data_IF_312570248426
#
_entry.id   IF_312570248426
#
_cell.length_a   1.000
_cell.length_b   1.000
_cell.length_c   1.000
_cell.angle_alpha   90.00
_cell.angle_beta   90.00
_cell.angle_gamma   90.00
#
_symmetry.space_group_name_H-M   'P 1'
#
loop_
_entity.id
_entity.type
_entity.pdbx_description
1 polymer ?
#
# COMPACT_ATOMS: atom_id res chain seq x y z
N UNK A 1 -24.16 1.70 -12.41
CA UNK A 1 -23.34 2.11 -11.01
C UNK A 1 -23.18 2.04 -10.52
N UNK A 2 -22.69 1.00 -9.58
CA UNK A 2 -22.87 0.32 -7.86
C UNK A 2 -21.80 2.07 -7.14
N UNK A 3 -22.55 2.97 -7.02
CA UNK A 3 -22.04 3.87 -5.83
C UNK A 3 -20.67 3.61 -5.07
N UNK A 4 -20.69 2.29 -4.67
CA UNK A 4 -19.64 2.19 -3.55
C UNK A 4 -18.00 1.58 -4.17
N UNK A 5 -17.75 1.79 -3.94
CA UNK A 5 -15.82 1.57 -3.89
C UNK A 5 -15.95 0.09 -3.27
N UNK A 6 -15.09 -0.61 -4.35
CA UNK A 6 -15.10 -2.20 -4.02
C UNK A 6 -13.25 -2.74 -4.20
N UNK A 7 -12.91 -3.43 -3.76
CA UNK A 7 -11.32 -4.16 -4.02
C UNK A 7 -11.15 -5.34 -4.76
N UNK A 8 -12.58 -5.67 -5.02
CA UNK A 8 -13.35 -6.88 -5.55
C UNK A 8 -12.66 -6.77 -7.08
N UNK A 9 -12.68 -5.75 -7.53
CA UNK A 9 -12.19 -6.17 -9.19
C UNK A 9 -10.56 -6.14 -9.53
N UNK A 10 -9.75 -5.47 -8.37
CA UNK A 10 -8.66 -6.07 -7.96
C UNK A 10 -7.88 -7.33 -7.75
N UNK A 11 -8.78 -7.85 -6.72
CA UNK A 11 -8.70 -9.26 -6.06
C UNK A 11 -8.97 -10.23 -7.31
N UNK A 12 -9.86 -9.87 -8.19
CA UNK A 12 -10.13 -10.99 -8.98
C UNK A 12 -9.73 -11.16 -10.55
N UNK A 13 -8.73 -9.97 -10.77
CA UNK A 13 -7.50 -9.75 -11.68
C UNK A 13 -6.29 -10.27 -10.54
N UNK A 14 -6.13 -10.67 -9.43
CA UNK A 14 -5.06 -11.21 -8.53
C UNK A 14 -4.95 -12.79 -9.55
N UNK A 15 -3.37 -12.68 -9.94
CA UNK A 15 -3.13 -13.97 -10.74
C UNK A 15 -2.07 -15.01 -9.93
N UNK A 16 -1.70 -15.83 -10.13
CA UNK A 16 -0.92 -16.79 -9.52
C UNK A 16 -1.03 -17.49 -8.47
N UNK A 17 -0.43 -17.80 -7.14
CA UNK A 17 -0.44 -18.40 -5.99
C UNK A 17 -1.96 -17.87 -5.20
N UNK A 18 -1.98 -16.55 -5.33
CA UNK A 18 -3.23 -15.94 -4.33
C UNK A 18 -4.48 -15.92 -5.24
N UNK A 19 -4.51 -16.10 -6.42
CA UNK A 19 -5.71 -16.26 -6.54
C UNK A 19 -6.94 -17.03 -6.12
N UNK A 20 -6.29 -18.30 -5.19
CA UNK A 20 -7.66 -18.87 -4.64
C UNK A 20 -7.94 -18.04 -3.75
N UNK A 21 -6.62 -17.82 -2.89
CA UNK A 21 -6.95 -17.13 -1.92
C UNK A 21 -8.12 -15.57 -1.75
N UNK A 22 -7.60 -14.71 -2.84
CA UNK A 22 -8.47 -13.86 -3.42
C UNK A 22 -9.62 -14.02 -3.82
N UNK A 23 -10.36 -15.00 -4.68
CA UNK A 23 -11.72 -15.40 -4.91
C UNK A 23 -12.26 -16.15 -3.62
N UNK A 24 -11.67 -16.76 -2.59
CA UNK A 24 -12.11 -16.78 -2.02
C UNK A 24 -13.06 -15.39 -0.73
N UNK A 25 -11.76 -14.57 -0.77
CA UNK A 25 -12.40 -13.38 -0.03
C UNK A 25 -13.28 -12.16 -0.53
N UNK A 26 -13.39 -12.46 -2.33
CA UNK A 26 -14.60 -11.76 -2.94
C UNK A 26 -15.95 -12.29 -2.97
N UNK A 27 -15.83 -13.91 -2.69
CA UNK A 27 -17.00 -15.30 -2.31
C UNK A 27 -17.95 -14.77 -1.32
N UNK A 28 -16.98 -14.05 -0.41
CA UNK A 28 -17.66 -13.38 1.15
C UNK A 28 -17.46 -12.38 1.48
N UNK A 29 -19.06 -11.66 1.29
CA UNK A 29 -19.37 -10.06 1.40
C UNK A 29 -19.07 -9.94 2.33
N UNK A 30 -18.50 -10.28 3.87
CA UNK A 30 -17.99 -9.76 4.94
C UNK A 30 -16.67 -9.34 5.16
N UNK A 31 -15.95 -10.48 4.73
CA UNK A 31 -14.44 -10.69 4.41
C UNK A 31 -14.08 -9.33 3.04
N UNK A 32 -14.82 -9.16 1.89
CA UNK A 32 -14.48 -8.25 1.35
C UNK A 32 -14.91 -6.67 1.49
N UNK A 33 -15.87 -6.58 2.59
CA UNK A 33 -16.25 -5.24 3.01
C UNK A 33 -14.81 -4.98 4.13
N UNK A 34 -14.66 -6.23 4.70
CA UNK A 34 -13.76 -5.90 6.03
C UNK A 34 -11.96 -5.36 4.62
N UNK A 35 -11.79 -6.36 4.19
CA UNK A 35 -10.68 -5.66 3.34
C UNK A 35 -10.99 -4.31 2.19
N UNK A 36 -12.15 -3.93 2.09
CA UNK A 36 -12.42 -2.75 1.43
C UNK A 36 -12.21 -1.86 2.31
N UNK A 37 -12.40 -1.94 3.80
CA UNK A 37 -12.35 -0.77 4.58
C UNK A 37 -10.93 -0.60 5.25
N UNK A 38 -10.40 -1.39 5.44
CA UNK A 38 -8.62 -1.33 5.26
C UNK A 38 -7.80 -1.23 4.45
N UNK A 39 -8.09 -1.01 3.17
CA UNK A 39 -7.83 -0.54 1.82
C UNK A 39 -8.00 0.39 1.56
N UNK A 40 -9.44 1.54 1.91
CA UNK A 40 -9.75 2.80 2.58
C UNK A 40 -9.07 3.40 3.64
N UNK A 41 -9.52 3.00 4.64
CA UNK A 41 -8.70 3.69 5.85
C UNK A 41 -7.03 3.23 5.93
N UNK A 42 -6.37 2.28 5.53
CA UNK A 42 -5.45 1.86 5.59
C UNK A 42 -4.40 3.10 4.84
N UNK A 43 -4.87 2.83 3.53
CA UNK A 43 -4.15 4.09 2.66
C UNK A 43 -4.32 5.06 3.31
N UNK A 44 -5.56 5.68 3.49
CA UNK A 44 -5.68 7.14 4.01
C UNK A 44 -4.84 7.81 4.82
N UNK A 45 -4.57 7.04 6.06
CA UNK A 45 -3.99 6.80 7.66
C UNK A 45 -2.56 7.00 6.97
N UNK A 46 -2.05 5.75 6.27
CA UNK A 46 -0.27 6.16 5.93
C UNK A 46 -0.26 7.46 5.18
N UNK A 47 -0.76 7.67 4.11
CA UNK A 47 -0.79 8.80 3.26
C UNK A 47 -0.72 9.59 4.48
N UNK A 48 -1.63 10.30 5.07
CA UNK A 48 -1.83 11.30 5.84
C UNK A 48 -0.63 11.35 6.64
N UNK A 49 -0.07 10.18 7.97
CA UNK A 49 1.09 10.17 8.10
C UNK A 49 2.21 10.60 7.93
N UNK A 50 2.26 10.04 6.55
CA UNK A 50 3.53 10.56 5.92
C UNK A 50 3.39 11.92 5.36
N UNK A 51 2.34 12.68 4.65
CA UNK A 51 2.46 14.14 4.10
C UNK A 51 2.49 15.11 5.98
N UNK A 52 1.68 14.37 6.55
CA UNK A 52 1.98 15.37 8.14
C UNK A 52 3.39 15.69 8.66
N UNK A 53 4.38 14.47 7.88
CA UNK A 53 5.29 14.13 8.90
C UNK A 53 5.19 13.49 10.13
N UNK A 54 4.21 12.82 10.71
CA UNK A 54 3.87 12.30 11.85
C UNK A 54 4.04 10.56 11.76
N UNK A 55 4.50 9.88 13.10
CA UNK A 55 5.37 8.60 13.11
C UNK A 55 5.89 8.27 11.75
N UNK A 56 6.56 8.95 11.15
CA UNK A 56 6.98 8.81 9.97
C UNK A 56 7.66 7.36 9.70
N UNK A 57 8.59 7.03 9.99
CA UNK A 57 9.70 5.79 10.18
C UNK A 57 8.25 4.39 10.48
N UNK A 58 7.32 4.62 11.61
CA UNK A 58 6.49 3.69 10.90
C UNK A 58 5.42 3.92 10.14
N UNK A 59 4.81 4.87 9.32
CA UNK A 59 3.82 4.97 8.30
C UNK A 59 4.81 4.36 7.16
N UNK A 60 5.74 5.15 6.79
CA UNK A 60 6.82 4.43 5.38
C UNK A 60 6.77 2.78 5.68
N UNK A 61 7.19 2.35 6.97
CA UNK A 61 7.11 0.54 7.15
C UNK A 61 5.21 0.76 6.65
N UNK A 62 4.47 0.75 7.36
CA UNK A 62 3.40 0.01 7.24
C UNK A 62 3.26 0.37 5.53
N UNK A 63 3.12 1.61 5.22
CA UNK A 63 3.04 1.83 3.71
C UNK A 63 3.96 0.79 2.82
N UNK A 64 4.86 0.65 2.84
CA UNK A 64 5.84 -0.15 2.46
C UNK A 64 5.26 -1.95 2.71
N UNK A 65 4.57 -2.04 3.60
CA UNK A 65 4.30 -3.54 3.34
C UNK A 65 3.05 -3.68 2.58
N UNK A 66 2.11 -2.34 2.88
CA UNK A 66 1.13 -2.76 2.11
C UNK A 66 0.88 -2.53 0.50
N UNK A 67 1.55 -1.87 0.08
CA UNK A 67 2.09 -1.50 -1.25
C UNK A 67 2.92 -2.98 -1.68
N UNK A 68 3.71 -4.06 -1.39
CA UNK A 68 4.35 -4.83 -1.46
C UNK A 68 3.24 -6.12 -1.57
N UNK A 69 1.99 -6.15 -0.84
CA UNK A 69 1.04 -6.83 -0.52
C UNK A 69 0.31 -6.32 -1.80
N UNK A 70 -0.26 -5.42 -2.48
CA UNK A 70 -1.06 -5.32 -3.67
C UNK A 70 0.55 -5.47 -4.78
N UNK A 71 1.46 -5.41 -5.01
CA UNK A 71 2.15 -6.30 -6.05
C UNK A 71 2.31 -7.56 -6.19
N UNK A 72 2.45 -8.48 -4.63
CA UNK A 72 2.14 -9.68 -4.40
C UNK A 72 0.50 -10.49 -5.18
N UNK A 73 -0.54 -9.87 -4.70
CA UNK A 73 -1.86 -9.63 -5.32
C UNK A 73 -1.20 -9.84 -7.31
N UNK A 74 -1.39 -9.17 -7.36
CA UNK A 74 -0.71 -8.85 -9.01
C UNK A 74 0.59 -8.18 -9.54
N UNK A 75 1.52 -9.40 -9.53
CA UNK A 75 3.05 -9.54 -9.95
C UNK A 75 3.03 -9.29 -11.61
N UNK A 76 3.78 -8.05 -11.62
CA UNK A 76 3.73 -7.90 -12.85
C UNK A 76 4.92 -8.67 -14.20
N UNK A 77 4.52 -9.97 -14.17
CA UNK A 77 5.28 -11.13 -15.01
C UNK A 77 4.99 -10.49 -16.06
N UNK A 78 5.66 -10.98 -17.22
CA UNK A 78 5.80 -11.24 -18.41
C UNK A 78 4.98 -11.83 -19.24
N UNK A 79 4.66 -12.86 -18.31
CA UNK A 79 3.49 -14.03 -18.98
C UNK A 79 2.41 -14.39 -18.50
N UNK A 80 1.99 -13.17 -17.38
CA UNK A 80 0.92 -12.78 -16.89
C UNK A 80 0.05 -11.76 -17.25
N UNK A 81 -0.84 -12.13 -18.33
CA UNK A 81 -1.85 -10.88 -19.27
C UNK A 81 -3.62 -10.29 -17.89
N UNK A 82 -3.15 -9.09 -17.02
CA UNK A 82 -3.73 -8.58 -16.95
C UNK A 82 -5.20 -7.99 -17.83
N UNK A 83 -6.30 -8.43 -17.20
CA UNK A 83 -7.31 -7.73 -17.42
C UNK A 83 -7.68 -6.29 -17.78
N UNK A 84 -6.59 -5.20 -16.89
CA UNK A 84 -6.77 -3.96 -16.82
C UNK A 84 -5.76 -3.63 -18.21
N UNK A 85 -5.82 -3.00 -18.86
CA UNK A 85 -4.73 -1.80 -19.20
C UNK A 85 -3.72 -1.05 -18.86
N UNK A 86 -2.36 -2.01 -19.12
CA UNK A 86 -1.16 -1.89 -18.46
C UNK A 86 -0.77 -0.40 -18.69
N UNK A 87 -0.36 -0.27 -17.55
CA UNK A 87 0.25 1.53 -17.20
C UNK A 87 1.41 1.97 -18.02
N UNK A 88 2.04 0.75 -18.88
CA UNK A 88 3.22 0.74 -19.08
C UNK A 88 4.07 -0.66 -19.48
N UNK A 89 4.89 -1.00 -20.42
CA UNK A 89 5.72 -2.15 -20.60
C UNK A 89 7.24 -2.67 -19.34
N UNK A 90 5.64 -3.44 -18.23
CA UNK A 90 6.09 -3.68 -17.05
C UNK A 90 6.92 -5.40 -16.82
N UNK A 91 8.49 -5.39 -17.13
CA UNK A 91 8.30 -7.22 -17.10
C UNK A 91 8.68 -7.58 -16.07
N UNK A 92 8.94 -6.81 -14.89
CA UNK A 92 8.97 -7.36 -13.32
C UNK A 92 9.03 -5.89 -12.41
N UNK A 93 9.03 -5.04 -12.68
CA UNK A 93 9.12 -3.36 -12.15
C UNK A 93 8.08 -3.37 -12.28
N UNK A 94 6.95 -3.17 -11.87
CA UNK A 94 6.10 -2.01 -11.57
C UNK A 94 6.06 -0.82 -10.81
N UNK A 95 5.16 0.10 -10.62
CA UNK A 95 4.79 1.06 -9.73
C UNK A 95 4.83 0.96 -8.69
N UNK A 96 4.19 0.09 -7.98
CA UNK A 96 3.99 -0.47 -6.79
C UNK A 96 5.69 -0.75 -5.80
N UNK A 97 6.31 -1.65 -7.16
CA UNK A 97 7.75 -1.75 -6.31
C UNK A 97 8.36 -1.01 -6.25
N UNK A 98 8.47 0.31 -7.18
CA UNK A 98 8.92 1.71 -7.45
C UNK A 98 8.59 2.27 -5.91
N UNK A 99 7.06 2.37 -5.75
CA UNK A 99 6.77 2.75 -4.79
C UNK A 99 7.29 2.49 -3.39
N UNK A 100 7.17 0.90 -2.33
CA UNK A 100 8.16 0.15 -2.17
C UNK A 100 9.57 0.64 -1.58
N UNK A 101 10.09 0.80 -2.83
CA UNK A 101 12.10 1.09 -2.82
C UNK A 101 11.70 2.64 -2.18
N UNK A 102 10.53 3.05 -3.05
CA UNK A 102 10.73 4.90 -2.53
C UNK A 102 10.27 5.17 -0.75
N UNK A 103 9.52 4.35 -0.45
CA UNK A 103 9.42 4.50 0.80
C UNK A 103 9.81 4.01 2.05
N UNK A 104 11.06 2.69 1.29
CA UNK A 104 12.03 2.19 2.05
C UNK A 104 13.28 3.35 1.96
N UNK A 105 13.46 4.16 1.28
CA UNK A 105 14.43 4.78 0.83
C UNK A 105 13.77 6.27 2.54
N UNK A 106 12.71 6.86 2.18
CA UNK A 106 11.91 7.71 3.53
C UNK A 106 11.99 6.90 4.74
N UNK A 107 12.19 5.60 4.96
CA UNK A 107 12.50 5.09 5.93
C UNK A 107 14.18 5.14 6.52
N UNK A 108 14.34 4.85 5.38
CA UNK A 108 16.09 5.03 5.55
C UNK A 108 16.43 6.25 6.19
N UNK A 109 15.79 7.27 5.43
CA UNK A 109 16.28 8.59 5.83
C UNK A 109 14.86 9.56 6.14
N UNK A 110 15.09 9.45 7.67
CA UNK A 110 13.70 10.13 8.37
C UNK A 110 13.92 11.56 8.22
N UNK A 111 13.19 11.93 7.60
CA UNK A 111 13.14 13.58 7.28
C UNK A 111 11.94 14.21 7.86
N UNK A 112 11.24 13.26 8.83
CA UNK A 112 10.24 14.27 9.55
C UNK A 112 10.61 14.41 10.71
N UNK A 113 12.10 13.63 11.23
CA UNK A 113 12.42 14.68 12.25
C UNK A 113 13.16 16.21 12.09
N UNK A 114 13.20 16.56 10.81
CA UNK A 114 13.80 17.84 10.40
C UNK A 114 12.49 19.02 9.83
N UNK A 115 11.31 18.60 9.11
CA UNK A 115 10.34 19.17 8.32
C UNK A 115 9.00 19.01 9.30
N UNK A 116 8.77 17.73 9.73
CA UNK A 116 7.54 16.76 10.03
C UNK A 116 7.21 17.58 11.27
N UNK A 117 5.58 16.88 11.87
CA UNK A 117 5.49 17.77 13.02
C UNK A 117 5.54 16.17 13.75
N UNK A 118 6.63 15.03 13.72
CA UNK A 118 7.35 14.73 14.94
C UNK A 118 8.53 15.59 15.80
N UNK A 119 8.84 16.65 14.83
CA UNK A 119 9.66 17.61 15.87
C UNK A 119 9.38 18.57 17.04
N UNK A 120 7.69 18.31 16.71
CA UNK A 120 7.16 19.17 17.72
C UNK A 120 6.97 18.61 19.07
N UNK A 121 6.88 17.20 18.68
CA UNK A 121 6.62 15.90 19.72
C UNK A 121 8.23 15.48 20.64
N UNK A 122 9.24 15.56 19.63
CA UNK A 122 10.56 15.25 20.18
C UNK A 122 11.27 16.15 20.35
N UNK A 123 10.55 17.69 20.72
CA UNK A 123 11.12 18.77 21.89
C UNK A 123 10.70 18.41 22.97
N UNK A 124 10.50 17.44 23.35
CA UNK A 124 9.68 17.00 24.61
C UNK A 124 10.57 16.06 25.04
N UNK A 125 11.68 15.56 24.82
CA UNK A 125 12.62 14.67 25.30
C UNK A 125 13.87 15.46 25.63
N UNK A 126 13.66 15.61 27.68
CA UNK A 126 14.51 16.67 27.98
C UNK A 126 16.22 15.73 28.20
N UNK A 127 16.89 16.55 27.50
CA UNK A 127 18.50 15.99 27.99
C UNK A 127 18.53 15.14 28.89
N UNK A 128 19.52 13.79 28.44
CA UNK A 128 19.91 12.74 29.21
C UNK A 128 21.33 13.05 28.95
#
# INVERSE_FOLDING_TARGET
MNPFWSSAAFLLDAKWIFSGIAKWMVASPSILGLVDNLNMWGLTIIGACLILGLFSRYASYAGMILVLVYYLFTPSFWWLDYSRPGEGSYLVVNKNLIEACALFVLYQFPTSEIIGLDRLLIKYKPFK
#
